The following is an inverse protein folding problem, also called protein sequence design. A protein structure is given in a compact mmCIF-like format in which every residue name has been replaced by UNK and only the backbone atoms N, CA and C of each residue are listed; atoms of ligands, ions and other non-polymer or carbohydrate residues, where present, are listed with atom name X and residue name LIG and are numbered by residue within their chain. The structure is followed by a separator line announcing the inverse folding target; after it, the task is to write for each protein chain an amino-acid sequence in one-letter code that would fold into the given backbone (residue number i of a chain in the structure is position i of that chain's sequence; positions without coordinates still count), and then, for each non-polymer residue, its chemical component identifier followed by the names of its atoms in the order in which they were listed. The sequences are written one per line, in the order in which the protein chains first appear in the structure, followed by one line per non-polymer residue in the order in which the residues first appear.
data_IF_103610861122
#
_entry.id   IF_103610861122
#
_cell.length_a   1.000
_cell.length_b   1.000
_cell.length_c   1.000
_cell.angle_alpha   90.00
_cell.angle_beta   90.00
_cell.angle_gamma   90.00
#
_symmetry.space_group_name_H-M   'P 1'
#
loop_
_entity.id
_entity.type
_entity.pdbx_description
1 polymer ?
#
# COMPACT_ATOMS: atom_id res chain seq x y z
N UNK A 1 -41.66 24.74 57.53
CA UNK A 1 -40.87 25.36 59.07
C UNK A 1 -39.23 25.50 59.00
N UNK A 2 -38.50 26.84 59.06
CA UNK A 2 -37.26 26.95 58.86
C UNK A 2 -36.49 26.48 59.45
N UNK A 3 -34.67 26.08 59.03
CA UNK A 3 -33.66 26.88 59.47
C UNK A 3 -32.35 26.70 58.55
N UNK A 4 -32.09 27.90 57.74
CA UNK A 4 -30.80 28.04 57.90
C UNK A 4 -29.69 27.77 59.03
N UNK A 5 -28.51 27.88 58.20
CA UNK A 5 -27.30 28.30 58.94
C UNK A 5 -25.79 27.46 57.94
N UNK A 6 -24.75 28.19 57.88
CA UNK A 6 -23.92 29.00 57.86
C UNK A 6 -22.96 29.21 57.20
N UNK A 7 -22.37 30.54 56.55
CA UNK A 7 -21.05 30.54 55.79
C UNK A 7 -20.22 30.25 56.15
N UNK A 8 -18.68 29.67 55.56
CA UNK A 8 -17.23 30.81 55.69
C UNK A 8 -16.28 30.09 54.77
N UNK A 9 -16.17 31.77 54.05
CA UNK A 9 -15.44 32.06 53.43
C UNK A 9 -13.25 31.51 54.11
N UNK A 10 -12.44 30.90 53.00
CA UNK A 10 -11.39 31.44 52.78
C UNK A 10 -10.91 31.34 51.12
N UNK A 11 -10.44 32.56 50.92
CA UNK A 11 -9.63 33.11 49.80
C UNK A 11 -8.29 32.28 50.10
N UNK A 12 -8.00 31.88 48.83
CA UNK A 12 -6.02 31.82 48.19
C UNK A 12 -5.45 32.13 47.29
N UNK A 13 -4.77 32.69 46.70
CA UNK A 13 -4.27 33.61 45.69
C UNK A 13 -2.94 32.67 44.66
N UNK A 14 -3.09 33.27 43.48
CA UNK A 14 -1.68 32.81 42.63
C UNK A 14 -1.35 31.70 41.96
N UNK A 15 -0.49 32.15 41.31
CA UNK A 15 -0.10 32.70 40.16
C UNK A 15 -0.16 32.62 38.46
N UNK A 16 -0.52 33.59 37.85
CA UNK A 16 -0.84 33.41 36.29
C UNK A 16 1.02 34.23 35.58
N UNK A 17 1.59 33.73 35.21
CA UNK A 17 3.21 34.29 35.06
C UNK A 17 3.16 33.80 32.84
N UNK A 18 2.62 35.36 32.78
CA UNK A 18 2.44 35.50 30.96
C UNK A 18 4.09 36.16 31.10
N UNK A 19 4.94 35.75 30.63
CA UNK A 19 6.02 36.05 30.19
C UNK A 19 6.11 36.74 28.52
N UNK A 20 6.00 37.90 27.95
CA UNK A 20 6.15 39.04 26.81
C UNK A 20 7.59 39.35 27.17
N UNK A 21 8.40 38.78 25.89
CA UNK A 21 9.81 39.04 25.60
C UNK A 21 10.22 38.84 23.81
N UNK A 22 10.13 40.25 23.44
CA UNK A 22 10.81 41.00 22.57
C UNK A 22 11.19 40.03 21.48
N UNK A 23 10.88 41.07 20.17
CA UNK A 23 11.60 40.72 18.89
C UNK A 23 12.69 41.88 18.88
N UNK A 24 13.43 41.35 17.88
CA UNK A 24 14.75 41.97 17.37
C UNK A 24 15.32 41.24 16.15
N UNK A 25 15.37 41.99 14.84
CA UNK A 25 15.77 41.43 13.97
C UNK A 25 17.31 42.02 13.34
N UNK A 26 17.79 41.43 12.51
CA UNK A 26 18.74 41.77 11.50
C UNK A 26 20.59 41.02 12.23
N UNK A 27 21.50 40.68 11.15
CA UNK A 27 21.13 40.59 9.78
C UNK A 27 22.17 39.36 9.24
N UNK A 28 21.76 38.85 8.06
CA UNK A 28 22.88 37.39 7.59
C UNK A 28 24.12 37.77 7.56
N UNK A 29 24.96 36.53 7.85
CA UNK A 29 25.84 35.69 7.58
C UNK A 29 25.66 34.37 6.69
N UNK A 30 26.74 34.82 5.59
CA UNK A 30 26.35 33.34 4.66
C UNK A 30 27.80 31.85 5.13
N UNK A 31 27.02 31.02 4.36
CA UNK A 31 27.66 29.81 3.90
C UNK A 31 29.14 29.82 4.97
N UNK A 32 29.07 28.60 4.96
CA UNK A 32 29.84 27.48 5.32
C UNK A 32 29.74 26.23 4.86
N UNK A 33 30.00 25.41 3.99
CA UNK A 33 29.69 24.69 3.55
C UNK A 33 30.06 23.64 4.30
N UNK A 34 28.86 22.22 4.35
CA UNK A 34 29.44 21.64 4.90
C UNK A 34 29.13 20.39 3.86
N UNK A 35 29.80 20.36 2.94
CA UNK A 35 29.73 18.77 2.26
C UNK A 35 29.28 17.72 3.05
N UNK A 36 27.94 17.55 3.57
CA UNK A 36 26.97 15.91 3.47
C UNK A 36 27.25 15.15 2.28
N UNK A 37 28.30 14.75 1.59
CA UNK A 37 27.83 13.16 0.60
C UNK A 37 26.44 12.92 1.13
N UNK A 38 25.63 14.11 0.64
CA UNK A 38 24.30 13.31 0.92
C UNK A 38 23.98 12.33 0.06
N UNK A 39 23.89 10.80 0.58
CA UNK A 39 23.18 9.97 -0.51
C UNK A 39 21.73 10.62 -0.61
N UNK A 40 21.35 11.42 -1.52
CA UNK A 40 19.63 11.25 -2.11
C UNK A 40 19.31 9.88 -1.67
N UNK A 41 18.70 9.51 -0.99
CA UNK A 41 17.91 8.26 -1.32
C UNK A 41 16.90 8.69 -1.59
N UNK A 42 16.54 8.16 -2.95
CA UNK A 42 15.56 8.30 -3.67
C UNK A 42 14.10 8.23 -3.01
N UNK A 43 13.46 9.35 -2.52
CA UNK A 43 12.27 9.62 -1.92
C UNK A 43 11.60 9.22 -2.93
N UNK A 44 11.43 8.15 -3.75
CA UNK A 44 10.44 7.76 -4.35
C UNK A 44 8.81 8.06 -4.25
N UNK A 45 8.15 8.92 -4.02
CA UNK A 45 6.98 9.18 -3.72
C UNK A 45 6.30 8.45 -4.65
N UNK A 46 5.90 7.25 -4.22
CA UNK A 46 5.21 5.75 -5.11
C UNK A 46 3.89 6.76 -5.66
N UNK A 47 3.56 7.34 -6.57
CA UNK A 47 2.22 8.18 -7.19
C UNK A 47 1.63 6.71 -6.68
N UNK A 48 -0.28 7.86 -6.75
CA UNK A 48 -0.80 6.89 -6.84
C UNK A 48 -2.23 7.53 -7.35
N UNK A 49 -3.25 6.17 -7.85
CA UNK A 49 -4.60 6.98 -8.58
C UNK A 49 -5.28 8.14 -7.66
N UNK A 50 -5.21 8.90 -8.50
CA UNK A 50 -6.28 9.58 -7.83
C UNK A 50 -7.45 9.40 -8.33
N UNK A 51 -8.31 9.51 -7.34
CA UNK A 51 -9.58 9.50 -6.94
C UNK A 51 -9.99 7.83 -6.96
N UNK A 52 -8.68 7.14 -6.53
CA UNK A 52 -8.67 5.69 -6.04
C UNK A 52 -8.67 5.54 -4.69
N UNK A 53 -9.04 4.37 -3.89
CA UNK A 53 -9.08 4.26 -3.13
C UNK A 53 -9.06 2.58 -2.49
N UNK A 54 -7.94 1.94 -2.03
CA UNK A 54 -8.04 0.29 -1.22
C UNK A 54 -8.67 0.64 -0.01
N UNK A 55 -10.10 -0.27 0.42
CA UNK A 55 -10.28 -0.94 1.38
C UNK A 55 -10.23 -1.99 2.02
N UNK A 56 -9.63 -2.22 3.21
CA UNK A 56 -10.08 -3.59 3.22
C UNK A 56 -10.85 -3.92 4.67
N UNK A 57 -11.57 -4.68 4.43
CA UNK A 57 -12.67 -4.89 5.60
C UNK A 57 -11.89 -5.90 6.32
N UNK A 58 -12.79 -5.49 7.96
CA UNK A 58 -12.48 -6.35 9.06
C UNK A 58 -12.66 -7.93 8.96
N UNK A 59 -11.85 -8.66 9.77
CA UNK A 59 -12.36 -10.17 9.33
C UNK A 59 -12.90 -10.92 10.00
N UNK A 60 -13.49 -10.60 11.69
CA UNK A 60 -14.78 -10.70 11.59
C UNK A 60 -15.99 -10.49 11.35
N UNK A 61 -16.07 -9.86 10.20
CA UNK A 61 -17.33 -9.93 9.83
C UNK A 61 -17.93 -10.87 8.99
N UNK A 62 -19.37 -11.63 9.57
CA UNK A 62 -20.06 -12.40 8.68
C UNK A 62 -19.77 -12.35 7.33
N UNK A 63 -20.81 -13.12 7.05
CA UNK A 63 -21.32 -12.94 5.37
C UNK A 63 -22.34 -12.35 5.34
N UNK A 64 -23.07 -11.73 5.82
CA UNK A 64 -24.31 -10.78 5.82
C UNK A 64 -23.80 -9.61 6.00
N UNK A 65 -23.09 -9.48 7.41
CA UNK A 65 -22.56 -8.17 7.57
C UNK A 65 -21.71 -8.08 6.52
N UNK A 66 -20.33 -8.49 5.85
CA UNK A 66 -19.99 -7.71 4.82
C UNK A 66 -20.68 -7.35 3.70
N UNK A 67 -21.75 -8.00 3.26
CA UNK A 67 -22.47 -7.93 2.51
C UNK A 67 -23.23 -6.35 2.18
N UNK A 68 -23.64 -6.19 3.66
CA UNK A 68 -24.01 -4.79 4.46
C UNK A 68 -23.33 -3.64 3.87
N UNK A 69 -21.91 -4.22 4.69
CA UNK A 69 -21.13 -3.20 4.46
C UNK A 69 -20.82 -2.72 2.79
N UNK A 70 -20.45 -3.70 2.18
CA UNK A 70 -20.36 -3.62 0.45
C UNK A 70 -21.46 -2.39 0.42
N UNK A 71 -22.56 -2.85 0.55
CA UNK A 71 -23.50 -1.86 -0.17
C UNK A 71 -23.56 -0.39 0.46
N UNK A 72 -23.50 0.03 1.86
CA UNK A 72 -23.52 0.59 2.44
C UNK A 72 -22.54 1.59 2.46
N UNK A 73 -20.79 1.18 1.87
CA UNK A 73 -19.55 1.56 1.05
C UNK A 73 -20.09 2.22 -0.54
N UNK A 74 -21.10 1.08 -1.37
CA UNK A 74 -21.72 1.64 -2.57
C UNK A 74 -22.27 2.79 -2.77
N UNK A 75 -23.52 3.11 -1.55
CA UNK A 75 -24.09 4.23 -1.70
C UNK A 75 -23.78 5.47 -0.73
N UNK A 76 -22.33 5.39 -0.58
CA UNK A 76 -21.86 6.45 0.20
C UNK A 76 -21.67 7.51 -0.57
N UNK A 77 -21.78 9.14 -0.58
CA UNK A 77 -21.96 10.47 -1.19
C UNK A 77 -20.62 10.59 -2.07
N UNK A 78 -19.38 10.26 -1.17
CA UNK A 78 -18.06 10.54 -1.22
C UNK A 78 -17.56 9.66 -2.55
N UNK A 79 -18.18 8.37 -2.90
CA UNK A 79 -17.88 7.32 -3.57
C UNK A 79 -18.57 7.40 -5.40
N UNK A 80 -18.45 7.41 -6.22
CA UNK A 80 -18.75 6.79 -7.50
C UNK A 80 -19.40 5.52 -8.01
N UNK A 81 -17.88 4.84 -7.41
CA UNK A 81 -17.99 2.78 -8.05
C UNK A 81 -17.35 2.45 -6.89
N UNK A 82 -17.47 1.23 -6.52
CA UNK A 82 -16.83 -0.07 -5.91
C UNK A 82 -16.43 -1.29 -6.45
N UNK A 83 -15.81 -1.83 -6.36
CA UNK A 83 -15.16 -3.45 -7.33
C UNK A 83 -14.43 -4.07 -6.19
N UNK A 84 -15.30 -5.04 -5.49
CA UNK A 84 -14.50 -6.27 -4.90
C UNK A 84 -13.54 -7.02 -5.62
N UNK A 85 -11.89 -6.77 -4.85
CA UNK A 85 -11.32 -7.59 -5.09
C UNK A 85 -11.21 -8.76 -4.13
N UNK A 86 -11.54 -10.11 -5.05
CA UNK A 86 -11.66 -11.05 -4.14
C UNK A 86 -10.43 -11.83 -4.40
N UNK A 87 -9.60 -11.97 -3.49
CA UNK A 87 -8.34 -12.36 -3.04
C UNK A 87 -8.50 -14.02 -3.63
N UNK A 88 -7.81 -14.86 -4.60
CA UNK A 88 -8.14 -16.06 -4.44
C UNK A 88 -7.67 -17.63 -3.74
N UNK A 89 -7.42 -16.75 -2.27
CA UNK A 89 -7.01 -17.46 -1.41
C UNK A 89 -7.40 -17.56 0.15
N UNK A 90 -7.68 -18.43 1.18
CA UNK A 90 -8.62 -19.58 2.15
C UNK A 90 -8.91 -17.86 3.51
N UNK A 91 -8.06 -16.94 2.85
CA UNK A 91 -8.26 -15.45 4.03
C UNK A 91 -9.39 -14.62 3.83
N UNK A 92 -10.65 -14.60 4.85
CA UNK A 92 -11.74 -13.95 4.46
C UNK A 92 -11.43 -12.16 4.68
N UNK A 93 -10.53 -12.02 3.70
CA UNK A 93 -10.09 -10.66 3.72
C UNK A 93 -10.64 -10.06 2.66
N UNK A 94 -11.76 -9.14 3.03
CA UNK A 94 -12.65 -8.83 1.54
C UNK A 94 -11.74 -7.35 1.68
N UNK A 95 -11.26 -7.15 -0.02
CA UNK A 95 -10.62 -5.70 -0.53
C UNK A 95 -11.79 -5.18 -1.04
N UNK A 96 -12.32 -3.73 -1.35
CA UNK A 96 -12.45 -3.51 -2.17
C UNK A 96 -11.92 -1.88 -3.08
N UNK A 97 -11.79 -1.90 -4.15
CA UNK A 97 -11.22 -0.69 -4.51
C UNK A 97 -12.59 0.05 -5.00
N UNK A 98 -12.63 1.43 -4.40
CA UNK A 98 -13.17 2.38 -4.58
C UNK A 98 -12.86 3.46 -5.60
N UNK A 99 -13.83 3.84 -6.36
CA UNK A 99 -13.85 5.11 -7.25
C UNK A 99 -14.33 6.00 -6.59
N UNK A 100 -13.65 7.41 -6.49
CA UNK A 100 -14.17 8.73 -5.48
C UNK A 100 -14.97 9.53 -6.33
N UNK A 101 -16.44 10.17 -5.93
CA UNK A 101 -17.06 10.84 -6.46
C UNK A 101 -15.88 12.34 -7.12
N UNK A 102 -16.19 13.10 -7.71
CA UNK A 102 -15.81 14.01 -8.22
C UNK A 102 -15.08 15.31 -7.21
N UNK A 103 -14.02 15.81 -6.89
CA UNK A 103 -13.75 16.40 -6.11
C UNK A 103 -13.61 16.27 -4.91
N UNK A 104 -13.72 14.57 -4.78
CA UNK A 104 -13.21 14.29 -3.17
C UNK A 104 -11.80 13.77 -3.90
N UNK A 105 -10.95 13.62 -2.21
CA UNK A 105 -9.45 13.81 -1.79
C UNK A 105 -9.44 12.34 -1.34
N UNK A 106 -8.04 12.14 -2.38
CA UNK A 106 -7.81 10.48 -1.76
C UNK A 106 -7.67 10.49 -0.09
N UNK A 107 -6.84 11.40 0.39
CA UNK A 107 -6.99 11.59 1.34
C UNK A 107 -8.14 11.56 2.68
N UNK A 108 -9.16 12.46 2.15
CA UNK A 108 -10.17 12.67 3.04
C UNK A 108 -11.49 11.42 2.78
N UNK A 109 -11.18 11.35 1.81
CA UNK A 109 -11.57 9.63 1.50
C UNK A 109 -11.36 8.53 2.15
N UNK A 110 -9.82 8.37 2.93
CA UNK A 110 -9.34 7.19 3.21
C UNK A 110 -9.77 7.80 4.95
N UNK A 111 -9.62 8.72 5.26
CA UNK A 111 -9.63 9.38 6.34
C UNK A 111 -11.41 9.30 7.05
N UNK A 112 -12.13 9.28 6.17
CA UNK A 112 -13.80 8.61 6.35
C UNK A 112 -13.96 7.03 6.51
N UNK A 113 -13.33 6.73 5.55
CA UNK A 113 -13.60 5.34 5.26
C UNK A 113 -12.99 4.62 6.85
N UNK A 114 -11.84 5.24 7.16
CA UNK A 114 -11.14 4.55 8.53
C UNK A 114 -11.63 4.66 9.94
N UNK A 115 -12.63 5.31 9.94
CA UNK A 115 -13.46 6.00 10.82
C UNK A 115 -14.43 4.74 11.02
N UNK A 116 -14.76 4.15 10.22
CA UNK A 116 -15.84 2.99 9.76
C UNK A 116 -15.29 1.80 11.07
N UNK A 117 -16.10 1.41 11.92
CA UNK A 117 -15.98 -0.11 12.81
C UNK A 117 -15.61 -1.32 12.11
N UNK A 118 -16.48 -1.25 10.70
CA UNK A 118 -15.83 -2.42 9.69
C UNK A 118 -15.13 -2.51 8.93
N UNK A 119 -14.01 -1.31 9.07
CA UNK A 119 -13.05 -1.07 8.03
C UNK A 119 -11.71 -1.70 8.92
N UNK A 120 -10.76 -2.01 8.00
CA UNK A 120 -9.35 -2.85 9.40
C UNK A 120 -8.52 -1.27 8.72
N UNK A 121 -8.41 -1.08 7.30
CA UNK A 121 -7.47 -0.32 7.25
C UNK A 121 -8.46 0.14 5.87
N UNK A 122 -7.66 1.92 5.14
CA UNK A 122 -7.57 1.91 3.93
C UNK A 122 -6.43 2.68 3.72
N UNK A 123 -6.24 2.77 1.87
CA UNK A 123 -4.83 3.33 1.46
C UNK A 123 -5.20 3.61 0.00
N UNK A 124 -4.32 4.54 -0.33
CA UNK A 124 -4.03 4.95 -1.60
C UNK A 124 -3.89 3.93 -2.82
N UNK A 125 -4.24 3.63 -3.65
CA UNK A 125 -4.00 2.60 -4.94
C UNK A 125 -2.81 3.19 -5.42
N UNK A 126 -1.48 2.65 -5.14
CA UNK A 126 -0.47 2.80 -5.76
C UNK A 126 -0.21 2.18 -6.68
N UNK A 127 0.42 3.03 -7.66
CA UNK A 127 1.15 2.82 -8.78
C UNK A 127 2.58 2.04 -8.95
N UNK A 128 2.22 0.90 -9.73
CA UNK A 128 3.74 0.43 -9.57
C UNK A 128 4.39 0.03 -10.93
N UNK A 129 5.41 0.36 -11.31
CA UNK A 129 6.12 0.54 -12.27
C UNK A 129 7.09 -0.81 -12.24
N UNK A 130 7.33 -1.57 -13.57
CA UNK A 130 9.01 -2.28 -13.95
C UNK A 130 9.76 -1.25 -13.28
N UNK A 131 10.93 -1.77 -13.34
CA UNK A 131 11.93 -0.84 -13.69
C UNK A 131 12.46 -1.32 -15.17
N UNK A 132 12.71 -0.05 -15.99
CA UNK A 132 13.07 0.31 -17.28
C UNK A 132 14.55 -0.50 -16.78
N UNK A 133 15.01 -1.17 -16.57
CA UNK A 133 16.23 -1.94 -16.13
C UNK A 133 16.24 -2.68 -18.16
N UNK A 134 17.24 -1.98 -19.20
CA UNK A 134 17.16 -2.23 -20.24
C UNK A 134 17.50 -3.79 -21.23
N UNK A 135 16.56 -4.77 -20.33
CA UNK A 135 16.79 -5.97 -21.15
C UNK A 135 16.55 -5.60 -22.68
N UNK A 136 17.55 -5.49 -22.95
CA UNK A 136 17.81 -5.94 -24.32
C UNK A 136 17.33 -7.40 -24.66
N UNK A 137 16.02 -7.91 -25.06
CA UNK A 137 15.30 -8.85 -25.51
C UNK A 137 15.17 -9.19 -26.56
N UNK A 138 16.77 -9.83 -27.21
CA UNK A 138 16.46 -10.40 -28.50
C UNK A 138 15.61 -11.76 -28.16
N UNK A 139 14.67 -11.01 -29.02
CA UNK A 139 13.05 -12.56 -28.77
C UNK A 139 13.67 -13.72 -29.63
N UNK A 140 13.50 -14.93 -28.60
CA UNK A 140 14.27 -15.60 -29.01
C UNK A 140 12.80 -16.51 -29.39
N UNK A 141 12.63 -16.47 -30.50
CA UNK A 141 11.19 -17.75 -31.38
C UNK A 141 11.84 -19.18 -31.43
N UNK A 142 11.46 -19.88 -29.94
CA UNK A 142 11.49 -21.30 -29.86
C UNK A 142 9.99 -22.00 -30.34
N UNK A 143 10.28 -22.66 -31.13
CA UNK A 143 8.91 -23.51 -31.77
C UNK A 143 9.24 -24.74 -31.20
N UNK A 144 7.55 -24.99 -30.36
CA UNK A 144 7.75 -26.12 -29.31
C UNK A 144 7.65 -27.84 -29.58
N UNK A 145 7.92 -27.99 -31.17
CA UNK A 145 8.46 -29.21 -31.54
C UNK A 145 10.05 -29.26 -31.51
N UNK A 146 10.63 -28.41 -31.07
CA UNK A 146 12.75 -28.66 -30.87
C UNK A 146 12.88 -29.72 -29.32
N UNK A 147 11.80 -29.92 -28.45
CA UNK A 147 11.95 -29.61 -26.86
C UNK A 147 13.25 -31.50 -26.88
N UNK A 148 14.01 -31.77 -27.59
CA UNK A 148 14.57 -32.84 -27.54
C UNK A 148 16.22 -32.61 -27.45
N UNK A 149 16.14 -31.72 -28.09
CA UNK A 149 17.64 -30.61 -28.43
C UNK A 149 17.47 -29.59 -28.46
N UNK A 150 17.92 -28.80 -27.50
CA UNK A 150 17.52 -27.40 -27.56
C UNK A 150 18.85 -27.12 -27.95
N UNK A 151 18.88 -26.22 -28.99
CA UNK A 151 20.25 -26.02 -30.04
C UNK A 151 21.02 -24.56 -29.43
N UNK A 152 20.40 -23.98 -27.78
CA UNK A 152 20.71 -23.24 -27.41
C UNK A 152 21.49 -23.18 -26.60
N UNK A 153 21.24 -24.59 -25.67
CA UNK A 153 21.65 -25.38 -24.22
C UNK A 153 23.21 -24.49 -24.07
N UNK A 154 23.87 -24.65 -25.04
CA UNK A 154 25.40 -24.14 -24.82
C UNK A 154 25.86 -22.45 -24.20
N UNK A 155 24.54 -21.81 -24.72
CA UNK A 155 24.30 -20.49 -24.15
C UNK A 155 24.08 -20.43 -22.96
N UNK A 156 23.42 -21.33 -22.47
CA UNK A 156 22.59 -20.94 -21.40
C UNK A 156 23.08 -21.09 -19.96
N UNK A 157 24.32 -20.71 -20.04
CA UNK A 157 25.52 -20.84 -18.63
C UNK A 157 25.37 -20.57 -17.33
N UNK A 158 24.11 -20.05 -16.90
CA UNK A 158 23.57 -20.05 -15.42
C UNK A 158 22.46 -21.73 -15.37
N UNK A 159 21.61 -22.25 -16.02
CA UNK A 159 21.65 -23.35 -16.03
C UNK A 159 22.90 -24.82 -15.23
N UNK A 160 23.78 -24.60 -15.98
CA UNK A 160 25.13 -25.34 -14.99
C UNK A 160 25.56 -24.61 -13.70
N UNK A 161 25.42 -23.40 -13.97
CA UNK A 161 25.86 -22.89 -12.44
C UNK A 161 24.83 -23.43 -11.85
N UNK A 162 23.33 -23.71 -11.54
CA UNK A 162 22.35 -23.83 -10.56
C UNK A 162 22.37 -25.61 -10.58
N UNK A 163 22.82 -26.02 -11.14
CA UNK A 163 23.12 -27.82 -11.65
C UNK A 163 21.85 -28.06 -12.14
N UNK A 164 21.41 -27.41 -13.35
CA UNK A 164 19.99 -27.68 -13.50
C UNK A 164 20.05 -29.49 -14.48
N UNK A 165 20.91 -29.53 -15.22
CA UNK A 165 20.84 -31.26 -15.83
C UNK A 165 20.92 -32.26 -14.93
N UNK A 166 21.69 -31.75 -13.32
CA UNK A 166 21.68 -32.90 -12.64
C UNK A 166 20.33 -33.05 -11.58
N UNK A 167 19.58 -31.68 -11.43
CA UNK A 167 18.33 -31.43 -10.67
C UNK A 167 17.01 -32.58 -11.91
N UNK A 168 17.28 -32.09 -13.00
CA UNK A 168 16.30 -32.79 -14.08
C UNK A 168 16.88 -34.32 -13.98
N UNK A 169 17.52 -35.13 -13.19
CA UNK A 169 17.54 -36.19 -13.29
C UNK A 169 16.90 -37.04 -11.97
N UNK A 170 16.89 -36.07 -11.18
CA UNK A 170 16.35 -36.19 -10.06
C UNK A 170 14.80 -36.61 -9.96
N UNK A 171 14.00 -37.87 -9.28
CA UNK A 171 12.48 -37.82 -9.44
C UNK A 171 12.19 -37.07 -9.12
N UNK A 172 10.89 -36.53 -9.63
CA UNK A 172 9.71 -35.48 -9.53
C UNK A 172 8.88 -36.27 -8.67
N UNK A 173 8.68 -35.15 -7.31
CA UNK A 173 7.72 -35.62 -6.19
C UNK A 173 6.28 -35.88 -7.00
N UNK A 174 5.44 -36.86 -6.46
CA UNK A 174 4.22 -36.77 -7.31
C UNK A 174 3.38 -36.42 -6.92
N UNK A 175 3.67 -34.46 -6.47
CA UNK A 175 2.45 -33.64 -6.38
C UNK A 175 2.84 -32.89 -7.43
N UNK A 176 1.76 -32.69 -8.14
CA UNK A 176 1.71 -31.70 -9.48
C UNK A 176 2.20 -30.00 -8.58
N UNK A 177 3.12 -29.52 -9.04
CA UNK A 177 3.80 -28.29 -8.97
C UNK A 177 2.95 -27.30 -9.76
N UNK A 178 2.50 -26.29 -9.11
CA UNK A 178 1.70 -24.78 -10.53
C UNK A 178 2.67 -23.96 -10.21
N UNK A 179 3.12 -23.29 -10.99
CA UNK A 179 3.83 -21.80 -10.95
C UNK A 179 2.85 -20.69 -11.09
N UNK A 180 2.63 -19.61 -10.68
CA UNK A 180 2.20 -18.40 -10.88
C UNK A 180 3.35 -17.61 -11.18
N UNK A 181 2.97 -16.83 -12.19
CA UNK A 181 4.46 -15.41 -12.93
C UNK A 181 3.12 -14.77 -12.80
N UNK A 182 3.37 -13.65 -11.64
CA UNK A 182 2.98 -12.27 -11.93
C UNK A 182 3.88 -11.22 -12.47
N UNK A 183 3.48 -11.34 -13.75
CA UNK A 183 4.10 -10.13 -14.56
C UNK A 183 3.38 -9.62 -15.70
N UNK A 184 4.01 -9.11 -16.73
CA UNK A 184 3.10 -8.56 -17.93
C UNK A 184 2.39 -9.48 -19.30
N UNK A 185 2.50 -11.00 -18.67
CA UNK A 185 1.49 -11.97 -19.23
C UNK A 185 2.92 -13.12 -20.35
N UNK A 186 2.34 -14.30 -20.56
CA UNK A 186 3.09 -15.36 -21.17
C UNK A 186 3.35 -15.08 -22.46
N UNK A 187 3.70 -15.10 -24.10
CA UNK A 187 3.74 -15.75 -25.09
C UNK A 187 3.11 -17.11 -25.15
N UNK A 188 2.39 -18.23 -25.06
CA UNK A 188 1.63 -19.55 -25.20
C UNK A 188 1.89 -20.16 -26.66
#
# INVERSE_FOLDING_TARGET
MKQKHGITTRLLVGLLSLFLLSAQATPGMAVVGQNTNGLDVPTVQAGYVEGEVIAVLADDLDSQQRLQVLDELGEADNVAQTQTITPNATRNTTMVRIELADGTTVKDAIAEIEDRPDVAFAQPNFIYSLTDDDISLEQATISSSEAISDPYRDLQWALDIIGADEAAQLPMPDNQIEVAVIDTGVDV
#
